data_IF_182405771748
#
_entry.id   IF_182405771748
#
_cell.length_a   1.000
_cell.length_b   1.000
_cell.length_c   1.000
_cell.angle_alpha   90.00
_cell.angle_beta   90.00
_cell.angle_gamma   90.00
#
_symmetry.space_group_name_H-M   'P 1'
#
loop_
_entity.id
_entity.type
_entity.pdbx_description
1 polymer ?
#
# COMPACT_ATOMS: atom_id res chain seq x y z
N UNK A 1 37.29 -35.82 47.87
CA UNK A 1 37.33 -36.47 46.13
C UNK A 1 35.92 -35.73 45.43
N UNK A 2 35.81 -35.69 44.26
CA UNK A 2 35.56 -35.08 43.10
C UNK A 2 34.24 -34.31 43.59
N UNK A 3 34.62 -32.88 42.24
CA UNK A 3 33.63 -31.97 42.19
C UNK A 3 32.67 -32.67 41.04
N UNK A 4 31.36 -31.93 41.09
CA UNK A 4 30.44 -32.17 39.90
C UNK A 4 28.86 -32.07 40.05
N UNK A 5 28.03 -31.71 39.75
CA UNK A 5 27.80 -30.91 38.50
C UNK A 5 26.45 -29.72 38.96
N UNK A 6 27.20 -28.59 38.83
CA UNK A 6 26.34 -27.02 38.72
C UNK A 6 25.45 -27.35 37.13
N UNK A 7 24.13 -27.74 36.82
CA UNK A 7 23.32 -28.11 35.20
C UNK A 7 22.03 -27.09 35.71
N UNK A 8 21.92 -26.46 36.22
CA UNK A 8 20.60 -25.43 36.32
C UNK A 8 20.77 -24.33 36.05
N UNK A 9 21.62 -24.11 35.61
CA UNK A 9 21.66 -22.19 35.25
C UNK A 9 22.36 -21.99 34.18
N UNK A 10 22.31 -22.68 32.88
CA UNK A 10 22.07 -22.37 31.90
C UNK A 10 20.62 -22.23 30.57
N UNK A 11 20.19 -22.68 31.52
CA UNK A 11 18.59 -22.03 30.64
C UNK A 11 18.02 -20.69 30.85
N UNK A 12 18.46 -19.98 31.85
CA UNK A 12 17.95 -18.63 32.14
C UNK A 12 18.78 -17.39 31.36
N UNK A 13 20.17 -17.82 30.98
CA UNK A 13 20.89 -16.68 30.61
C UNK A 13 20.61 -16.39 29.09
N UNK A 14 20.22 -17.63 28.12
CA UNK A 14 20.05 -17.66 26.84
C UNK A 14 18.78 -16.41 26.17
N UNK A 15 17.90 -16.98 27.62
CA UNK A 15 16.67 -16.47 27.13
C UNK A 15 16.66 -14.93 27.57
N UNK A 16 17.37 -15.08 28.81
CA UNK A 16 18.18 -13.56 29.64
C UNK A 16 18.87 -12.66 28.36
N UNK A 17 19.66 -12.97 27.43
CA UNK A 17 20.58 -12.15 26.95
C UNK A 17 19.63 -12.04 25.41
N UNK A 18 18.42 -12.58 25.02
CA UNK A 18 17.96 -12.50 24.07
C UNK A 18 16.86 -11.78 24.45
N UNK A 19 16.49 -11.42 25.58
CA UNK A 19 15.89 -10.10 25.85
C UNK A 19 16.74 -8.64 26.70
N UNK A 20 17.76 -8.93 27.15
CA UNK A 20 18.49 -7.73 27.81
C UNK A 20 18.97 -7.14 26.91
N UNK A 21 19.83 -7.60 25.24
CA UNK A 21 20.10 -6.88 24.35
C UNK A 21 19.26 -7.56 23.40
N UNK A 22 18.87 -5.88 23.37
CA UNK A 22 17.29 -5.95 22.49
C UNK A 22 17.25 -7.05 21.32
N UNK A 23 16.74 -7.82 20.72
CA UNK A 23 16.34 -8.69 20.32
C UNK A 23 16.11 -8.40 18.75
N UNK A 24 16.09 -9.18 17.59
CA UNK A 24 16.15 -8.68 16.39
C UNK A 24 15.57 -7.35 15.66
N UNK A 25 14.37 -7.58 16.38
CA UNK A 25 13.16 -6.29 15.91
C UNK A 25 13.66 -4.83 16.67
N UNK A 26 14.33 -4.98 17.71
CA UNK A 26 15.22 -3.73 18.23
C UNK A 26 16.57 -3.45 17.59
N UNK A 27 17.40 -4.53 16.80
CA UNK A 27 18.50 -4.68 16.07
C UNK A 27 18.07 -4.12 15.01
N UNK A 28 16.99 -4.31 14.32
CA UNK A 28 16.23 -3.72 13.11
C UNK A 28 15.96 -2.08 12.95
N UNK A 29 15.05 -2.10 14.13
CA UNK A 29 14.67 -0.70 13.99
C UNK A 29 15.92 0.65 14.10
N UNK A 30 16.93 -0.32 15.02
CA UNK A 30 17.85 0.89 15.47
C UNK A 30 18.80 1.03 13.69
N UNK A 31 19.17 -0.46 13.35
CA UNK A 31 19.70 0.16 11.80
C UNK A 31 18.89 0.91 10.95
N UNK A 32 17.47 0.79 10.98
CA UNK A 32 16.95 1.71 10.31
C UNK A 32 17.04 3.28 10.66
N UNK A 33 16.92 3.71 11.73
CA UNK A 33 17.17 4.69 12.82
C UNK A 33 18.39 5.54 11.85
N UNK A 34 19.66 4.91 11.97
CA UNK A 34 21.13 5.19 11.23
C UNK A 34 21.00 4.83 9.44
N UNK A 35 20.19 4.48 9.17
CA UNK A 35 20.01 4.21 7.65
C UNK A 35 20.58 3.49 7.55
N UNK A 36 21.03 2.14 7.82
CA UNK A 36 21.76 1.02 7.59
C UNK A 36 20.84 -0.04 6.85
N UNK A 37 19.96 0.26 6.04
CA UNK A 37 18.80 -0.16 5.55
C UNK A 37 18.67 -1.84 5.12
N UNK A 38 19.91 -2.51 4.76
CA UNK A 38 20.70 -4.00 4.59
C UNK A 38 20.33 -4.56 5.63
N UNK A 39 21.49 -4.17 7.00
CA UNK A 39 21.16 -4.94 8.09
C UNK A 39 19.97 -4.54 8.55
N UNK A 40 19.27 -3.87 9.10
CA UNK A 40 18.06 -3.92 9.49
C UNK A 40 16.65 -4.65 8.47
N UNK A 41 17.08 -4.91 7.59
CA UNK A 41 16.32 -5.94 6.14
C UNK A 41 16.81 -7.32 7.14
N UNK A 42 18.09 -7.41 7.42
CA UNK A 42 18.64 -8.75 8.13
C UNK A 42 17.92 -8.84 9.46
N UNK A 43 18.11 -8.05 10.18
CA UNK A 43 17.51 -8.32 11.27
C UNK A 43 15.98 -8.38 11.68
N UNK A 44 15.50 -7.53 10.73
CA UNK A 44 14.08 -8.13 10.63
C UNK A 44 13.19 -9.24 9.83
N UNK A 45 14.06 -9.58 9.00
CA UNK A 45 13.73 -11.24 8.65
C UNK A 45 14.07 -11.90 9.98
N UNK A 46 15.23 -11.82 10.71
CA UNK A 46 15.09 -12.70 11.72
C UNK A 46 13.97 -12.47 12.97
N UNK A 47 13.59 -11.26 13.39
CA UNK A 47 12.41 -11.07 14.44
C UNK A 47 10.87 -11.65 13.54
N UNK A 48 11.00 -11.72 12.30
CA UNK A 48 9.60 -12.37 11.79
C UNK A 48 8.98 -13.65 12.41
N UNK A 49 10.65 -14.36 12.37
CA UNK A 49 10.72 -15.43 13.31
C UNK A 49 9.96 -15.92 14.33
N UNK A 50 10.14 -15.05 15.59
CA UNK A 50 9.47 -14.44 16.54
C UNK A 50 8.37 -14.09 16.71
N UNK A 51 7.60 -13.07 15.56
CA UNK A 51 6.46 -12.23 15.87
C UNK A 51 5.86 -12.40 14.39
N UNK A 52 5.52 -14.06 14.08
CA UNK A 52 4.92 -13.86 12.72
C UNK A 52 4.00 -13.32 12.40
N UNK A 53 2.66 -12.74 13.01
CA UNK A 53 1.59 -12.18 12.86
C UNK A 53 1.95 -10.39 12.85
N UNK A 54 3.01 -10.26 13.37
CA UNK A 54 2.92 -8.42 13.97
C UNK A 54 3.19 -7.96 12.68
N UNK A 55 2.29 -7.22 12.54
CA UNK A 55 2.27 -6.00 11.25
C UNK A 55 3.54 -5.17 11.49
N UNK A 56 4.04 -4.99 12.46
CA UNK A 56 5.91 -4.02 12.97
C UNK A 56 6.75 -4.25 12.23
N UNK A 57 6.81 -5.58 11.77
CA UNK A 57 8.04 -6.11 10.80
C UNK A 57 7.92 -6.09 9.62
N UNK A 58 6.78 -5.74 9.03
CA UNK A 58 6.54 -5.43 7.22
C UNK A 58 6.51 -4.08 7.26
N UNK A 59 5.67 -3.65 7.93
CA UNK A 59 5.84 -1.93 8.05
C UNK A 59 7.23 -1.55 8.27
N UNK A 60 8.62 -2.01 9.24
CA UNK A 60 9.31 -1.64 9.41
C UNK A 60 10.63 -1.91 7.85
N UNK A 61 10.34 -2.97 7.57
CA UNK A 61 10.81 -3.76 6.21
C UNK A 61 10.75 -2.29 5.18
N UNK A 62 9.30 -2.39 5.14
CA UNK A 62 9.10 -1.03 4.08
C UNK A 62 9.62 0.11 4.07
N UNK A 63 9.67 0.15 5.21
CA UNK A 63 10.72 1.84 5.61
C UNK A 63 11.91 1.41 4.99
N UNK A 64 12.33 0.42 5.66
CA UNK A 64 13.69 0.17 5.00
C UNK A 64 13.90 0.20 3.17
N UNK A 65 13.39 -0.45 2.96
CA UNK A 65 13.01 -1.01 1.37
C UNK A 65 12.68 1.30 0.66
N UNK A 66 11.91 1.33 1.45
CA UNK A 66 11.75 3.32 1.15
C UNK A 66 13.00 4.04 1.18
N UNK A 67 13.93 3.79 2.31
CA UNK A 67 14.95 4.12 2.24
C UNK A 67 16.14 3.77 1.16
N UNK A 68 16.02 2.73 0.58
CA UNK A 68 16.65 2.16 -0.28
C UNK A 68 16.27 2.75 -1.95
N UNK A 69 14.90 3.51 -1.85
CA UNK A 69 15.10 3.60 -3.11
C UNK A 69 13.90 2.79 -3.79
N UNK A 70 13.92 1.89 -3.23
CA UNK A 70 13.00 0.55 -3.48
C UNK A 70 11.07 0.37 -3.23
N UNK A 71 10.51 1.66 -4.15
CA UNK A 71 9.34 1.83 -3.83
C UNK A 71 8.36 1.04 -3.74
N UNK A 72 8.49 0.16 -4.82
CA UNK A 72 7.24 -1.02 -5.28
C UNK A 72 7.46 -2.32 -3.91
N UNK A 73 8.90 -2.38 -3.62
CA UNK A 73 8.91 -4.05 -2.45
C UNK A 73 8.22 -2.84 -1.18
N UNK A 74 8.98 -1.41 -0.57
CA UNK A 74 7.67 -0.56 0.05
C UNK A 74 6.55 -1.04 0.33
N UNK A 75 5.90 -0.90 -1.20
CA UNK A 75 4.59 -1.17 -1.21
C UNK A 75 4.24 -1.91 -1.18
N UNK A 76 4.32 -3.41 -1.48
CA UNK A 76 3.93 -4.67 -1.36
C UNK A 76 4.29 -5.32 0.54
N UNK A 77 5.14 -4.74 1.36
CA UNK A 77 5.65 -4.62 2.47
C UNK A 77 4.09 -4.10 3.00
N UNK A 78 4.37 -2.87 2.88
CA UNK A 78 2.76 -1.77 3.70
C UNK A 78 1.59 -2.74 3.30
N UNK A 79 1.34 -2.93 2.54
CA UNK A 79 -0.01 -3.77 1.62
C UNK A 79 -0.10 -4.77 2.87
N UNK A 80 1.43 -6.10 2.86
CA UNK A 80 1.56 -6.97 4.07
C UNK A 80 1.16 -6.57 5.42
N UNK A 81 1.70 -5.48 5.53
CA UNK A 81 0.97 -4.95 6.81
C UNK A 81 0.14 -4.51 7.59
N UNK A 82 -0.98 -4.20 6.88
CA UNK A 82 -2.18 -3.76 6.67
C UNK A 82 -3.23 -5.41 7.15
N UNK A 83 -2.70 -6.51 6.58
CA UNK A 83 -3.39 -7.94 6.84
C UNK A 83 -3.19 -8.61 8.13
N UNK A 84 -2.16 -7.84 8.57
CA UNK A 84 -1.58 -8.12 10.08
C UNK A 84 -1.94 -7.85 11.35
N UNK A 85 -1.58 -8.26 12.66
CA UNK A 85 -1.68 -7.55 13.45
C UNK A 85 -1.39 -6.61 14.08
N UNK A 86 -1.68 -5.46 14.48
CA UNK A 86 -1.59 -4.53 15.36
C UNK A 86 -1.67 -3.17 14.12
N UNK A 87 -2.59 -2.53 15.28
CA UNK A 87 -3.27 -0.95 14.31
C UNK A 87 -2.80 0.03 14.31
N UNK A 88 -1.65 0.11 15.10
CA UNK A 88 -0.75 1.68 15.35
C UNK A 88 0.28 1.38 13.43
N UNK A 89 0.88 0.33 13.29
CA UNK A 89 1.44 -0.30 12.49
C UNK A 89 0.75 -0.31 11.00
N UNK A 90 -0.52 -1.22 10.92
CA UNK A 90 -1.11 -0.71 9.99
C UNK A 90 -2.04 0.65 9.60
N UNK A 91 -2.41 1.25 10.42
CA UNK A 91 -2.50 2.96 10.28
C UNK A 91 -1.12 3.70 9.68
N UNK A 92 0.21 2.91 9.97
CA UNK A 92 0.96 3.81 9.41
C UNK A 92 0.98 3.32 8.31
N UNK A 93 1.04 1.98 7.72
CA UNK A 93 1.47 1.78 6.55
C UNK A 93 -0.10 2.08 5.44
N UNK A 94 -1.02 2.13 6.05
CA UNK A 94 -1.99 2.91 4.85
C UNK A 94 -2.05 4.30 4.44
N UNK A 95 -1.70 5.08 6.07
CA UNK A 95 -1.11 6.12 5.78
C UNK A 95 -0.14 6.43 4.29
N UNK A 96 1.48 5.95 4.54
CA UNK A 96 2.21 5.26 3.57
C UNK A 96 1.91 5.39 2.80
N UNK A 97 0.62 4.83 2.19
CA UNK A 97 0.58 3.43 1.02
C UNK A 97 -0.31 4.75 0.49
N UNK A 98 -1.01 5.88 1.29
CA UNK A 98 -1.91 7.08 1.22
C UNK A 98 -0.97 8.49 0.35
N UNK A 99 0.11 8.31 0.92
CA UNK A 99 1.08 9.16 0.38
C UNK A 99 2.09 8.96 -1.34
N UNK A 100 2.31 7.09 -1.06
CA UNK A 100 2.44 6.88 -2.43
C UNK A 100 1.45 7.03 -3.26
N UNK A 101 0.06 6.67 -3.19
CA UNK A 101 -1.45 7.00 -4.09
C UNK A 101 -0.84 8.36 -4.50
N UNK A 102 -0.97 9.70 -3.37
CA UNK A 102 -0.71 10.79 -3.87
C UNK A 102 0.26 11.52 -4.84
N UNK A 103 1.42 10.84 -4.69
CA UNK A 103 2.70 11.01 -5.79
C UNK A 103 1.93 10.40 -7.23
N UNK A 104 1.45 9.16 -7.03
CA UNK A 104 0.82 8.55 -8.33
C UNK A 104 -0.03 9.54 -9.21
N UNK A 105 -0.28 10.55 -8.55
CA UNK A 105 -1.87 11.62 -8.40
C UNK A 105 -2.97 10.00 -9.04
N UNK A 106 -3.18 9.04 -8.15
CA UNK A 106 -4.25 7.74 -8.01
C UNK A 106 -4.99 8.91 -6.50
N UNK A 107 -6.10 9.68 -7.01
CA UNK A 107 -6.30 11.11 -5.52
C UNK A 107 -7.64 9.97 -5.08
N UNK A 108 -7.85 9.38 -5.21
CA UNK A 108 -9.33 8.36 -5.13
C UNK A 108 -8.62 7.26 -4.00
N UNK A 109 -7.69 6.49 -4.24
CA UNK A 109 -7.49 4.96 -3.66
C UNK A 109 -6.09 6.13 -2.11
N UNK A 110 -5.58 7.73 -2.59
CA UNK A 110 -5.07 8.12 -1.02
C UNK A 110 -6.04 8.63 -0.67
N UNK A 111 -7.40 9.28 -1.00
CA UNK A 111 -8.37 9.29 0.22
C UNK A 111 -8.78 7.78 0.79
N UNK A 112 -9.24 6.77 -0.13
CA UNK A 112 -9.38 5.67 0.98
C UNK A 112 -8.18 5.59 1.96
N UNK A 113 -7.12 5.47 1.68
CA UNK A 113 -6.24 4.95 2.45
C UNK A 113 -5.94 5.97 3.54
N UNK A 114 -5.89 7.10 3.70
CA UNK A 114 -5.98 8.27 4.74
C UNK A 114 -7.17 7.39 5.43
N UNK A 115 -8.38 7.74 5.38
CA UNK A 115 -9.58 7.61 5.90
C UNK A 115 -9.51 5.84 6.87
N UNK A 116 -8.49 4.94 6.35
CA UNK A 116 -8.06 4.14 6.33
C UNK A 116 -6.91 4.20 7.90
N UNK A 117 -6.33 4.49 7.76
CA UNK A 117 -5.64 5.56 8.70
C UNK A 117 -6.54 5.87 10.09
N UNK A 118 -6.93 7.09 9.70
CA UNK A 118 -7.90 7.69 10.54
C UNK A 118 -8.83 6.80 11.47
N UNK A 119 -9.33 6.07 11.06
CA UNK A 119 -10.08 5.06 11.66
C UNK A 119 -9.31 4.53 13.01
N UNK A 120 -7.87 4.29 12.89
CA UNK A 120 -7.33 3.68 13.89
C UNK A 120 -6.91 5.51 14.81
N UNK A 121 -6.34 5.96 14.48
CA UNK A 121 -5.34 7.29 14.77
C UNK A 121 -6.86 8.94 14.48
N UNK A 122 -7.93 9.00 14.93
CA UNK A 122 -8.90 9.66 14.63
C UNK A 122 -8.23 11.55 14.75
N UNK A 123 -6.84 11.54 15.21
CA UNK A 123 -5.94 12.75 15.83
C UNK A 123 -4.97 13.13 15.35
N UNK A 124 -4.59 12.43 14.41
CA UNK A 124 -4.00 12.31 13.36
C UNK A 124 -3.87 13.46 12.57
N UNK A 125 -3.25 14.78 12.55
CA UNK A 125 -3.45 16.19 11.92
C UNK A 125 -2.97 15.53 10.48
N UNK A 126 -1.99 15.28 10.08
CA UNK A 126 -0.96 14.90 8.95
C UNK A 126 -1.89 14.03 7.95
N UNK A 127 -2.82 13.15 8.49
CA UNK A 127 -3.31 11.97 7.90
C UNK A 127 -4.60 13.17 7.54
N UNK A 128 -5.17 13.35 7.94
CA UNK A 128 -6.21 15.06 7.74
C UNK A 128 -5.95 15.78 7.11
N UNK A 129 -5.04 16.40 7.09
CA UNK A 129 -4.42 17.41 5.99
C UNK A 129 -4.26 16.55 4.60
N UNK A 130 -3.75 15.58 4.77
CA UNK A 130 -3.28 14.94 3.42
C UNK A 130 -4.77 14.03 2.96
N UNK A 131 -5.69 14.14 3.55
CA UNK A 131 -7.09 13.60 3.42
C UNK A 131 -8.06 15.16 2.64
N UNK A 132 -7.52 15.74 3.15
CA UNK A 132 -8.32 16.92 2.52
C UNK A 132 -7.38 17.77 1.28
N UNK A 133 -6.15 17.38 1.05
CA UNK A 133 -5.62 17.44 -0.38
C UNK A 133 -6.12 16.39 -1.28
N UNK A 134 -6.14 15.32 -0.65
CA UNK A 134 -6.79 14.07 -1.57
C UNK A 134 -8.28 14.19 -2.25
N UNK A 135 -8.70 14.69 -1.22
CA UNK A 135 -10.19 15.43 -2.16
C UNK A 135 -10.29 16.72 -2.60
N UNK A 136 -9.48 17.46 -2.07
CA UNK A 136 -9.27 18.63 -3.66
C UNK A 136 -8.63 18.60 -4.85
N UNK A 137 -7.44 17.51 -4.65
CA UNK A 137 -7.06 17.00 -5.88
C UNK A 137 -8.40 16.16 -6.93
N UNK A 138 -8.78 15.66 -6.39
CA UNK A 138 -9.93 14.52 -6.49
C UNK A 138 -10.80 15.93 -7.78
N UNK A 139 -11.36 16.54 -7.19
CA UNK A 139 -11.94 17.37 -7.51
C UNK A 139 -11.50 18.36 -8.91
N UNK A 140 -9.97 18.50 -8.81
CA UNK A 140 -9.64 19.90 -9.83
C UNK A 140 -9.03 18.49 -10.56
N UNK A 141 -8.66 17.14 -10.56
CA UNK A 141 -8.56 16.43 -11.50
C UNK A 141 -9.95 16.54 -12.54
N UNK A 142 -9.26 16.50 -13.64
CA UNK A 142 -10.08 16.81 -14.79
C UNK A 142 -11.53 16.44 -14.81
N UNK A 143 -12.64 16.59 -14.41
CA UNK A 143 -14.18 15.54 -14.85
C UNK A 143 -13.88 14.88 -16.15
N UNK A 144 -13.89 13.82 -15.89
CA UNK A 144 -13.81 13.01 -17.50
C UNK A 144 -15.39 13.65 -17.64
N UNK A 145 -15.72 14.30 -18.36
CA UNK A 145 -16.64 14.66 -19.02
C UNK A 145 -17.80 13.49 -19.00
N UNK A 146 -18.82 13.58 -18.47
CA UNK A 146 -19.79 12.97 -18.50
C UNK A 146 -20.80 13.42 -19.42
N UNK A 147 -21.10 13.26 -20.78
CA UNK A 147 -21.91 13.73 -21.81
C UNK A 147 -21.43 14.64 -22.50
N UNK A 148 -20.92 14.27 -23.83
CA UNK A 148 -21.44 14.78 -25.16
C UNK A 148 -23.10 14.16 -25.04
N UNK A 149 -23.85 15.73 -25.47
CA UNK A 149 -24.90 15.41 -25.77
C UNK A 149 -25.06 15.01 -27.51
N UNK A 150 -25.74 13.18 -27.16
CA UNK A 150 -26.17 12.59 -28.66
C UNK A 150 -27.50 13.45 -29.47
N UNK A 151 -27.42 14.38 -29.68
CA UNK A 151 -28.40 15.48 -30.00
C UNK A 151 -27.98 15.13 -31.24
N UNK A 152 -28.59 13.87 -32.05
CA UNK A 152 -28.42 13.86 -33.84
C UNK A 152 -28.97 12.44 -33.73
N UNK A 153 -30.34 12.50 -33.62
CA UNK A 153 -31.55 11.67 -34.11
C UNK A 153 -31.91 12.31 -35.39
N UNK A 154 -31.20 12.02 -36.71
CA UNK A 154 -31.48 12.06 -37.89
C UNK A 154 -32.60 12.19 -38.29
N UNK A 155 -33.52 12.54 -38.81
CA UNK A 155 -34.90 12.25 -39.29
C UNK A 155 -35.18 10.87 -39.79
N UNK A 156 -36.52 10.32 -39.21
CA UNK A 156 -36.60 9.12 -40.11
C UNK A 156 -36.95 8.98 -41.36
N UNK A 157 -36.50 8.03 -41.62
CA UNK A 157 -36.01 7.57 -43.90
C UNK A 157 -37.47 7.45 -43.94
N UNK A 158 -37.91 8.23 -45.72
CA UNK A 158 -39.18 8.25 -45.89
C UNK A 158 -39.03 6.81 -46.66
N UNK A 159 -40.17 5.65 -46.04
CA UNK A 159 -40.05 5.14 -46.62
C UNK A 159 -41.65 5.25 -47.94
N UNK A 160 -41.14 4.52 -49.22
CA UNK A 160 -42.19 4.46 -50.45
C UNK A 160 -42.60 4.78 -51.45
N UNK A 161 -41.81 3.57 -52.27
CA UNK A 161 -42.48 3.31 -53.72
C UNK A 161 -41.89 3.69 -54.75
N UNK A 162 -41.33 2.35 -55.55
CA UNK A 162 -41.31 2.92 -57.17
C UNK A 162 -41.53 3.63 -57.92
N UNK A 163 -40.32 3.00 -58.83
CA UNK A 163 -40.05 3.01 -60.15
C UNK A 163 -39.13 2.04 -61.02
N UNK A 164 -39.40 1.62 -61.60
CA UNK A 164 -39.15 0.10 -62.55
C UNK A 164 -37.70 0.57 -63.39
N UNK A 165 -36.64 -0.85 -63.33
CA UNK A 165 -35.80 -0.81 -64.19
C UNK A 165 -36.79 -0.93 -65.80
N UNK A 166 -35.84 -0.06 -66.83
CA UNK A 166 -35.83 -0.46 -68.09
C UNK A 166 -35.02 -1.99 -68.30
N UNK A 167 -35.25 -3.11 -68.59
CA UNK A 167 -34.85 -3.83 -68.99
C UNK A 167 -34.68 -3.82 -70.44
N UNK A 168 -33.56 -4.30 -71.55
CA UNK A 168 -33.77 -3.96 -72.65
C UNK A 168 -32.10 -3.15 -73.17
N UNK A 169 -30.94 -3.72 -74.08
CA UNK A 169 -31.02 -5.25 -74.82
C UNK A 169 -29.41 -5.32 -74.39
N UNK A 170 -29.44 -6.89 -74.81
CA UNK A 170 -28.25 -7.23 -75.70
C UNK A 170 -27.58 -6.75 -77.12
N UNK A 171 -26.37 -6.45 -77.19
CA UNK A 171 -26.06 -6.26 -78.96
C UNK A 171 -25.44 -8.19 -79.18
N UNK A 172 -25.69 -8.38 -80.41
CA UNK A 172 -25.18 -9.58 -81.16
C UNK A 172 -23.61 -9.47 -81.41
#
# INVERSE_FOLDING_TARGET
MTRGLALLLLGFTALGAIYEWGGPARSGVRALKSHRYDEALTALRAARSEMPHSAVIPYDEALAHLGKGEPDSAQAHFQEAMTLRGDAARAASAYNLGNQSMRARKFADAARLYRDALRVAPRDLDAKRNLEEAIRMMRQSPRRSPREPQVGAGPPAPGGQDKQLPLTRPEA
#
